data_IF_439393488784
#
_entry.id   IF_439393488784
#
_cell.length_a   1.000
_cell.length_b   1.000
_cell.length_c   1.000
_cell.angle_alpha   90.00
_cell.angle_beta   90.00
_cell.angle_gamma   90.00
#
_symmetry.space_group_name_H-M   'P 1'
#
loop_
_entity.id
_entity.type
_entity.pdbx_description
1 polymer ?
#
# COMPACT_ATOMS: atom_id res chain seq x y z
N UNK A 1 -3.58 -12.52 -31.58
CA UNK A 1 -3.98 -13.72 -30.65
C UNK A 1 -4.68 -13.17 -29.82
N UNK A 2 -5.75 -13.91 -28.80
CA UNK A 2 -6.24 -13.46 -28.01
C UNK A 2 -5.59 -13.63 -26.60
N UNK A 3 -5.27 -12.62 -26.38
CA UNK A 3 -4.55 -13.08 -24.98
C UNK A 3 -4.98 -14.18 -23.66
N UNK A 4 -4.83 -15.40 -23.45
CA UNK A 4 -5.82 -15.67 -22.13
C UNK A 4 -6.30 -14.53 -21.10
N UNK A 5 -7.16 -15.10 -21.08
CA UNK A 5 -7.42 -13.79 -19.63
C UNK A 5 -6.57 -14.35 -18.08
N UNK A 6 -5.81 -13.17 -18.14
CA UNK A 6 -4.78 -12.95 -17.58
C UNK A 6 -5.77 -13.34 -15.59
N UNK A 7 -5.52 -14.38 -14.93
CA UNK A 7 -6.03 -14.96 -13.87
C UNK A 7 -5.12 -13.98 -12.94
N UNK A 8 -5.60 -12.74 -12.45
CA UNK A 8 -4.99 -12.21 -11.44
C UNK A 8 -5.61 -12.73 -10.37
N UNK A 9 -4.26 -12.82 -9.50
CA UNK A 9 -4.80 -13.44 -7.57
C UNK A 9 -5.27 -12.08 -7.10
N UNK A 10 -6.83 -12.49 -6.38
CA UNK A 10 -7.56 -12.08 -5.64
C UNK A 10 -7.33 -12.04 -4.38
N UNK A 11 -6.84 -11.54 -3.64
CA UNK A 11 -6.24 -11.51 -2.36
C UNK A 11 -6.44 -9.86 -1.16
N UNK A 12 -7.00 -10.23 0.32
CA UNK A 12 -7.01 -9.24 0.81
C UNK A 12 -5.70 -9.17 2.04
N UNK A 13 -5.44 -7.59 2.14
CA UNK A 13 -4.65 -7.00 2.96
C UNK A 13 -5.04 -6.96 4.09
N UNK A 14 -4.57 -6.72 5.25
CA UNK A 14 -5.16 -6.01 6.44
C UNK A 14 -3.83 -5.56 6.92
N UNK A 15 -3.29 -4.45 6.29
CA UNK A 15 -2.07 -3.53 7.33
C UNK A 15 -2.31 -3.20 8.61
N UNK A 16 -1.52 -3.72 8.87
CA UNK A 16 -1.18 -2.89 10.39
C UNK A 16 0.12 -1.65 10.46
N UNK A 17 -0.37 -0.55 10.78
CA UNK A 17 0.73 0.75 10.89
C UNK A 17 0.69 1.33 12.23
N UNK A 18 1.68 2.15 12.25
CA UNK A 18 2.64 2.53 13.29
C UNK A 18 1.76 3.92 12.64
N UNK A 19 1.89 4.96 13.43
CA UNK A 19 1.71 6.50 13.79
C UNK A 19 2.36 6.92 12.53
N UNK A 20 1.50 7.97 11.59
CA UNK A 20 1.97 8.93 10.89
C UNK A 20 3.30 9.57 11.11
N UNK A 21 4.25 9.56 10.02
CA UNK A 21 5.23 10.69 10.40
C UNK A 21 5.36 11.77 9.12
N UNK A 22 5.24 12.59 9.56
CA UNK A 22 5.38 13.98 8.78
C UNK A 22 7.16 13.98 8.20
N UNK A 23 7.10 13.86 7.04
CA UNK A 23 8.40 13.87 6.64
C UNK A 23 8.69 15.23 6.11
N UNK A 24 7.81 16.24 5.11
CA UNK A 24 7.98 17.29 4.92
C UNK A 24 7.11 18.21 4.30
N UNK A 25 7.23 19.24 4.42
CA UNK A 25 6.06 20.43 3.49
C UNK A 25 7.03 21.01 2.07
N UNK A 26 6.11 20.48 1.26
CA UNK A 26 6.45 21.36 -0.19
C UNK A 26 5.42 22.02 -0.51
N UNK A 27 6.01 23.38 -0.36
CA UNK A 27 4.42 24.66 -0.44
C UNK A 27 3.37 24.16 0.38
N UNK A 28 1.91 24.11 -0.29
CA UNK A 28 0.81 23.67 0.49
C UNK A 28 0.54 22.15 0.41
N UNK A 29 1.69 21.58 -0.36
CA UNK A 29 1.79 19.78 -0.03
C UNK A 29 1.70 19.18 1.12
N UNK A 30 1.87 18.49 1.50
CA UNK A 30 2.29 17.64 2.87
C UNK A 30 3.10 16.42 2.61
N UNK A 31 4.26 15.62 2.75
CA UNK A 31 4.74 14.13 2.40
C UNK A 31 4.72 14.06 3.90
N UNK A 32 4.04 12.78 3.73
CA UNK A 32 3.50 11.92 5.07
C UNK A 32 4.12 10.28 4.64
N UNK A 33 5.00 10.04 6.00
CA UNK A 33 5.36 8.70 5.89
C UNK A 33 4.44 7.48 6.76
N UNK A 34 3.84 6.86 6.45
CA UNK A 34 3.22 5.69 7.28
C UNK A 34 3.80 4.29 7.47
N UNK A 35 4.75 3.99 8.29
CA UNK A 35 5.41 2.59 8.58
C UNK A 35 4.08 1.23 8.91
N UNK A 36 4.43 0.55 7.71
CA UNK A 36 3.33 -0.78 7.42
C UNK A 36 4.20 -1.78 8.69
N UNK A 37 3.56 -2.31 9.66
CA UNK A 37 4.05 -2.72 10.63
C UNK A 37 4.33 -4.61 10.33
N UNK A 38 3.21 -5.35 9.79
CA UNK A 38 2.74 -6.46 9.35
C UNK A 38 0.96 -6.17 9.32
N UNK A 39 0.88 -7.80 9.05
CA UNK A 39 -1.09 -7.76 8.73
C UNK A 39 -1.03 -9.05 7.86
N UNK A 40 -1.90 -9.71 7.93
CA UNK A 40 -2.49 -10.72 7.85
C UNK A 40 -2.74 -10.63 6.27
N UNK A 41 -2.61 -11.67 5.40
CA UNK A 41 -2.82 -11.59 3.45
C UNK A 41 -3.68 -13.06 3.72
N UNK A 42 -4.86 -12.42 3.24
CA UNK A 42 -5.93 -13.83 2.76
C UNK A 42 -6.48 -14.28 1.53
N UNK A 43 -7.29 -15.34 0.83
CA UNK A 43 -7.47 -15.33 -0.29
C UNK A 43 -6.26 -16.03 -1.42
N UNK A 44 -6.84 -15.97 -2.68
CA UNK A 44 -5.37 -16.47 -3.39
C UNK A 44 -4.00 -16.59 -2.85
N UNK A 45 -3.72 -15.92 -2.78
CA UNK A 45 -2.51 -15.43 -1.68
C UNK A 45 -2.81 -15.75 -0.41
N UNK A 46 -1.72 -16.32 0.36
CA UNK A 46 -1.94 -16.63 1.30
C UNK A 46 -0.72 -16.13 2.54
N UNK A 47 -0.38 -15.60 3.52
CA UNK A 47 0.50 -15.14 4.55
C UNK A 47 0.21 -14.14 5.60
N UNK A 48 1.77 -13.21 5.39
CA UNK A 48 1.64 -12.40 6.19
C UNK A 48 2.64 -10.96 5.49
N UNK A 49 2.33 -9.86 5.86
CA UNK A 49 3.48 -8.83 5.52
C UNK A 49 4.43 -9.03 6.47
N UNK A 50 5.63 -8.51 5.91
CA UNK A 50 6.75 -7.84 6.28
C UNK A 50 6.93 -7.13 6.98
N UNK A 51 7.46 -7.06 8.55
CA UNK A 51 7.75 -5.82 9.03
C UNK A 51 8.73 -5.33 8.07
N UNK A 52 8.42 -3.86 8.06
CA UNK A 52 9.48 -2.93 7.35
C UNK A 52 9.26 -2.06 6.06
N UNK A 53 7.72 -1.99 5.69
CA UNK A 53 7.36 -1.31 4.59
C UNK A 53 6.60 0.22 4.79
N UNK A 54 6.29 0.61 3.77
CA UNK A 54 5.47 1.90 3.83
C UNK A 54 4.74 2.68 3.27
N UNK A 55 4.27 3.42 3.48
CA UNK A 55 3.46 4.15 2.56
C UNK A 55 3.58 5.57 2.44
N UNK A 56 4.23 5.66 1.50
CA UNK A 56 4.38 7.18 1.16
C UNK A 56 3.19 8.26 0.82
N UNK A 57 2.72 9.17 1.71
CA UNK A 57 1.06 9.72 1.43
C UNK A 57 1.57 11.24 1.09
N UNK A 58 1.24 11.71 0.14
CA UNK A 58 1.58 13.10 -0.32
C UNK A 58 -0.01 13.70 -0.60
N UNK A 59 -0.23 14.72 0.67
CA UNK A 59 -1.25 15.65 0.49
C UNK A 59 -1.06 16.69 -0.14
N UNK A 60 -1.90 16.78 -1.30
CA UNK A 60 -1.86 18.08 -1.96
C UNK A 60 -2.71 18.88 -1.74
N UNK A 61 -3.00 20.33 -2.19
CA UNK A 61 -3.63 21.47 -1.28
C UNK A 61 -4.84 21.38 -1.28
N UNK A 62 -5.55 20.42 -2.34
CA UNK A 62 -6.97 20.60 -3.04
C UNK A 62 -7.69 19.25 -2.20
N UNK A 63 -6.78 18.16 -1.37
CA UNK A 63 -7.24 17.82 -0.61
C UNK A 63 -6.90 16.35 -1.03
N UNK A 64 -6.68 16.07 -1.94
CA UNK A 64 -6.28 14.47 -2.76
C UNK A 64 -4.66 13.99 -2.37
N UNK A 65 -4.84 12.92 -2.46
CA UNK A 65 -3.68 12.24 -1.87
C UNK A 65 -3.20 11.19 -3.06
N UNK A 66 -1.48 11.33 -3.27
CA UNK A 66 -1.06 10.40 -3.73
C UNK A 66 -0.39 9.62 -2.87
N UNK A 67 -0.76 8.56 -3.13
CA UNK A 67 -0.28 7.38 -2.18
C UNK A 67 0.93 6.21 -3.00
N UNK A 68 1.67 5.73 -2.04
CA UNK A 68 2.62 4.94 -2.75
C UNK A 68 3.09 3.97 -1.55
N UNK A 69 2.62 2.93 -2.04
CA UNK A 69 2.45 1.86 -0.73
C UNK A 69 3.80 0.96 -0.98
N UNK A 70 4.92 0.41 -0.62
CA UNK A 70 5.72 -0.72 -0.73
C UNK A 70 5.71 -1.59 1.02
N UNK A 71 5.77 -2.50 0.05
CA UNK A 71 5.83 -3.95 1.30
C UNK A 71 6.04 -5.36 0.59
N UNK A 72 6.44 -6.19 1.35
CA UNK A 72 6.89 -7.61 1.27
C UNK A 72 5.83 -8.53 1.93
N UNK A 73 5.40 -9.36 1.00
CA UNK A 73 4.75 -10.56 2.01
C UNK A 73 5.12 -11.69 1.63
N UNK A 74 5.43 -12.38 2.56
CA UNK A 74 6.15 -13.54 2.88
C UNK A 74 4.45 -14.52 2.85
N UNK A 75 4.48 -15.24 2.05
CA UNK A 75 3.77 -16.70 1.80
C UNK A 75 3.61 -18.08 2.95
N UNK A 76 2.39 -18.47 3.04
CA UNK A 76 3.22 -19.43 3.84
C UNK A 76 3.59 -20.93 3.41
N UNK A 77 3.47 -20.66 1.88
CA UNK A 77 4.88 -21.95 1.23
C UNK A 77 5.99 -20.87 1.19
N UNK A 78 6.67 -20.28 1.61
CA UNK A 78 7.61 -19.53 2.00
C UNK A 78 8.32 -18.38 0.99
N UNK A 79 7.52 -18.02 -0.05
CA UNK A 79 7.70 -17.35 -0.93
C UNK A 79 7.82 -16.10 -0.51
N UNK A 80 8.72 -14.76 -1.21
CA UNK A 80 8.43 -13.55 -0.84
C UNK A 80 7.98 -12.35 -2.20
N UNK A 81 6.73 -11.83 -1.96
CA UNK A 81 6.37 -11.06 -3.05
C UNK A 81 6.95 -9.70 -2.39
N UNK A 82 7.42 -8.66 -3.48
CA UNK A 82 7.42 -7.61 -3.26
C UNK A 82 6.39 -6.50 -4.17
N UNK A 83 5.29 -6.18 -3.18
CA UNK A 83 4.16 -5.34 -3.55
C UNK A 83 4.25 -3.80 -3.44
N UNK A 84 4.21 -3.49 -4.78
CA UNK A 84 4.22 -1.52 -5.34
C UNK A 84 2.63 -1.42 -5.45
N UNK A 85 2.01 -0.38 -4.25
CA UNK A 85 0.81 -0.44 -5.08
C UNK A 85 0.86 1.60 -5.14
N UNK A 86 0.19 1.97 -6.23
CA UNK A 86 0.27 3.33 -6.36
C UNK A 86 -0.75 4.03 -6.61
N UNK A 87 -1.55 4.86 -6.35
CA UNK A 87 -2.78 5.11 -6.68
C UNK A 87 -3.14 6.71 -5.77
N UNK A 88 -4.18 7.34 -6.68
CA UNK A 88 -4.93 8.37 -6.00
C UNK A 88 -6.07 8.62 -5.38
N UNK A 89 -6.18 9.30 -3.92
CA UNK A 89 -7.14 9.43 -3.20
C UNK A 89 -7.50 10.27 -3.47
N UNK A 90 -9.22 10.63 -3.51
CA UNK A 90 -9.65 12.45 -3.88
C UNK A 90 -10.67 12.05 -2.93
N UNK A 91 -10.82 13.13 -2.31
CA UNK A 91 -11.93 13.83 -1.32
C UNK A 91 -13.44 13.23 -1.50
N UNK A 92 -13.87 13.05 -1.45
CA UNK A 92 -14.98 12.52 -1.09
C UNK A 92 -16.05 13.27 -1.21
N UNK A 93 -16.81 13.67 -2.26
CA UNK A 93 -17.73 14.69 -2.32
C UNK A 93 -18.75 14.39 -1.50
N UNK A 94 -19.39 15.02 -0.44
CA UNK A 94 -20.72 14.66 0.26
C UNK A 94 -22.11 15.33 -0.69
#
# INVERSE_FOLDING_TARGET
MNPAPSLRPCFTVVARVDPAIPLEKRGDDTLTFIPITGGPVSGDIEGEIVPGGGDWCLERADGSYDVEARYLIRTTSGDVIDVVNVGVVRPSEA
#
